data_IF_497116531801
#
_entry.id   IF_497116531801
#
_cell.length_a   1.000
_cell.length_b   1.000
_cell.length_c   1.000
_cell.angle_alpha   90.00
_cell.angle_beta   90.00
_cell.angle_gamma   90.00
#
_symmetry.space_group_name_H-M   'P 1'
#
loop_
_entity.id
_entity.type
_entity.pdbx_description
1 polymer ?
#
# COMPACT_ATOMS: atom_id res chain seq x y z
N UNK A 1 -4.10 5.24 -12.41
CA UNK A 1 -3.74 4.47 -13.63
C UNK A 1 -3.35 3.36 -12.64
N UNK A 2 -3.92 1.93 -12.35
CA UNK A 2 -3.96 0.83 -12.02
C UNK A 2 -2.45 0.28 -11.87
N UNK A 3 -1.54 0.08 -10.95
CA UNK A 3 -0.49 -0.68 -11.37
C UNK A 3 -0.71 -1.71 -11.04
N UNK A 4 -1.02 -2.99 -12.14
CA UNK A 4 -1.24 -4.07 -12.40
C UNK A 4 0.00 -4.92 -12.45
N UNK A 5 0.28 -6.45 -11.35
CA UNK A 5 1.41 -6.81 -11.18
C UNK A 5 2.24 -7.32 -12.18
N UNK A 6 1.73 -6.96 -13.72
CA UNK A 6 2.76 -7.30 -14.62
C UNK A 6 3.56 -6.10 -14.47
N UNK A 7 3.58 -5.00 -13.86
CA UNK A 7 4.41 -3.58 -14.55
C UNK A 7 5.69 -3.51 -13.73
N UNK A 8 5.96 -4.17 -12.48
CA UNK A 8 6.83 -4.66 -11.15
C UNK A 8 7.36 -6.17 -10.86
N UNK A 9 8.32 -6.33 -11.69
CA UNK A 9 8.84 -7.50 -11.47
C UNK A 9 9.37 -8.07 -9.95
N UNK A 10 9.61 -7.02 -9.36
CA UNK A 10 10.41 -7.06 -7.76
C UNK A 10 9.51 -6.18 -6.65
N UNK A 11 8.57 -6.10 -6.97
CA UNK A 11 7.26 -5.61 -5.85
C UNK A 11 7.99 -6.73 -4.45
N UNK A 12 7.76 -6.59 -3.21
CA UNK A 12 7.73 -7.51 -2.23
C UNK A 12 6.71 -8.49 -1.96
N UNK A 13 6.18 -9.52 -2.24
CA UNK A 13 5.64 -10.57 -2.52
C UNK A 13 4.13 -10.31 -1.30
N UNK A 14 4.33 -9.58 -0.47
CA UNK A 14 2.83 -8.72 0.18
C UNK A 14 2.01 -8.03 0.00
N UNK A 15 2.87 -7.08 -1.28
CA UNK A 15 1.71 -6.13 -1.94
C UNK A 15 1.10 -6.87 -3.03
N UNK A 16 0.75 -8.00 -3.24
CA UNK A 16 0.08 -8.84 -4.33
C UNK A 16 -1.40 -9.69 -3.58
N UNK A 17 -1.19 -9.47 -2.76
CA UNK A 17 -2.97 -10.21 -3.03
C UNK A 17 -3.81 -9.51 -2.79
N UNK A 18 -4.67 -9.97 -3.89
CA UNK A 18 -5.96 -8.81 -4.31
C UNK A 18 -5.84 -7.85 -4.90
N UNK A 19 -5.27 -8.07 -6.94
CA UNK A 19 -5.92 -7.18 -7.37
C UNK A 19 -6.90 -7.61 -8.42
N UNK A 20 -7.88 -8.86 -8.14
CA UNK A 20 -8.73 -9.30 -9.19
C UNK A 20 -10.20 -8.71 -8.71
N UNK A 21 -10.77 -7.77 -7.55
CA UNK A 21 -12.11 -6.94 -7.60
C UNK A 21 -12.09 -5.36 -6.94
N UNK A 22 -10.79 -5.22 -6.61
CA UNK A 22 -10.91 -3.79 -6.27
C UNK A 22 -9.91 -2.50 -6.95
N UNK A 23 -10.44 -1.44 -6.75
CA UNK A 23 -9.51 -0.28 -7.44
C UNK A 23 -8.64 -0.05 -6.77
N UNK A 24 -7.42 -0.40 -6.92
CA UNK A 24 -6.38 -0.14 -6.12
C UNK A 24 -4.49 0.83 -6.48
N UNK A 25 -4.38 1.76 -5.80
CA UNK A 25 -3.90 3.21 -5.81
C UNK A 25 -2.72 3.03 -4.92
N UNK A 26 -1.62 2.56 -4.97
CA UNK A 26 -0.24 3.10 -3.96
C UNK A 26 0.90 4.09 -4.88
N UNK A 27 1.26 4.94 -3.63
CA UNK A 27 1.93 6.24 -4.15
C UNK A 27 3.19 6.43 -2.99
N UNK A 28 3.93 6.88 -3.27
CA UNK A 28 4.39 7.80 -2.25
C UNK A 28 3.85 8.58 -1.73
N UNK A 29 3.59 9.65 -1.11
CA UNK A 29 2.60 11.04 -0.42
C UNK A 29 1.73 11.46 -1.83
N UNK A 30 3.32 11.89 -2.67
CA UNK A 30 2.73 12.90 -3.89
C UNK A 30 2.31 11.54 -4.94
N UNK A 31 0.82 11.84 -5.75
CA UNK A 31 0.34 11.16 -6.52
C UNK A 31 0.83 11.39 -7.92
N UNK A 32 1.11 12.47 -7.79
CA UNK A 32 1.97 13.05 -9.30
C UNK A 32 3.34 12.41 -10.02
N UNK A 33 3.82 12.21 -8.95
CA UNK A 33 5.24 11.47 -9.21
C UNK A 33 4.56 9.92 -9.20
N UNK A 34 5.51 8.94 -10.28
CA UNK A 34 5.10 7.55 -10.03
C UNK A 34 5.69 7.20 -8.84
N UNK A 35 5.40 5.97 -8.36
CA UNK A 35 6.05 5.41 -7.41
C UNK A 35 6.72 4.55 -7.93
N UNK A 36 7.30 4.04 -8.77
CA UNK A 36 8.90 3.45 -9.66
C UNK A 36 9.69 4.74 -9.30
N UNK A 37 9.71 5.46 -10.17
CA UNK A 37 10.46 6.95 -10.37
C UNK A 37 10.66 7.36 -8.74
N UNK A 38 9.79 7.83 -7.83
CA UNK A 38 9.99 7.77 -6.08
C UNK A 38 10.66 7.09 -5.77
N UNK A 39 11.26 5.74 -5.98
CA UNK A 39 12.06 4.58 -5.74
C UNK A 39 13.00 4.84 -5.80
N UNK A 40 13.48 5.45 -7.31
CA UNK A 40 14.42 5.75 -7.61
C UNK A 40 15.68 6.66 -6.91
N UNK A 41 15.27 7.69 -6.23
CA UNK A 41 15.79 8.35 -5.11
C UNK A 41 17.37 8.31 -4.54
N UNK A 42 18.13 9.32 -4.81
CA UNK A 42 19.45 9.33 -4.57
C UNK A 42 19.71 10.49 -4.38
N UNK A 43 20.59 10.79 -3.17
CA UNK A 43 21.12 9.39 -2.51
C UNK A 43 19.58 9.72 -1.62
N UNK A 44 19.18 8.52 -0.60
CA UNK A 44 17.84 7.87 -0.04
C UNK A 44 17.61 9.26 1.13
N UNK A 45 16.77 9.99 1.07
CA UNK A 45 16.01 10.74 2.02
C UNK A 45 16.14 10.40 3.59
N UNK A 46 15.78 9.12 3.88
CA UNK A 46 15.80 8.77 4.87
C UNK A 46 13.96 7.96 4.68
N UNK A 47 13.36 7.92 6.13
CA UNK A 47 11.94 7.22 6.09
C UNK A 47 11.56 7.88 4.97
N UNK A 48 10.93 6.48 4.27
CA UNK A 48 9.26 6.83 3.32
C UNK A 48 8.07 6.41 3.76
N UNK A 49 7.16 6.92 3.32
CA UNK A 49 5.30 6.73 3.28
C UNK A 49 4.62 6.47 2.22
N UNK A 50 4.24 5.36 2.39
CA UNK A 50 3.51 4.25 1.18
C UNK A 50 1.78 4.64 1.60
N UNK A 51 1.67 5.25 0.77
CA UNK A 51 0.12 5.18 1.08
C UNK A 51 -0.70 4.91 0.04
N UNK A 52 -1.96 3.85 0.30
CA UNK A 52 -2.48 2.75 -0.56
C UNK A 52 -4.33 3.14 -0.11
N UNK A 53 -4.66 3.91 -1.71
CA UNK A 53 -6.04 4.15 -1.25
C UNK A 53 -6.98 3.10 -2.25
N UNK A 54 -8.01 2.20 -1.60
CA UNK A 54 -8.51 1.09 -2.31
C UNK A 54 -9.95 1.58 -2.74
N UNK A 55 -10.46 1.70 -3.20
CA UNK A 55 -11.93 1.82 -3.08
C UNK A 55 -12.69 0.07 -3.49
N UNK A 56 -13.96 -0.25 -2.49
CA UNK A 56 -14.40 -1.50 -2.20
C UNK A 56 -15.76 -1.13 -2.78
N UNK A 57 -16.16 -2.46 -3.75
CA UNK A 57 -17.21 -2.40 -4.08
C UNK A 57 -18.59 -2.64 -2.79
N UNK A 58 -19.83 -2.22 -2.91
CA UNK A 58 -20.86 -2.23 -2.18
C UNK A 58 -20.66 -3.25 -1.70
N UNK A 59 -20.82 -3.39 -0.64
CA UNK A 59 -21.39 -4.57 0.27
C UNK A 59 -20.37 -5.36 0.82
N UNK A 60 -19.03 -5.04 0.45
CA UNK A 60 -17.78 -5.81 0.36
C UNK A 60 -17.02 -4.81 1.29
N UNK A 61 -17.06 -3.67 2.02
CA UNK A 61 -16.20 -2.89 2.98
C UNK A 61 -15.64 -4.04 4.37
N UNK A 62 -17.00 -4.76 5.04
CA UNK A 62 -16.60 -5.23 5.88
C UNK A 62 -15.65 -6.71 5.80
N UNK A 63 -15.83 -7.08 5.25
CA UNK A 63 -14.92 -8.52 4.46
C UNK A 63 -13.58 -8.20 4.19
N UNK A 64 -13.14 -6.90 3.02
CA UNK A 64 -12.30 -6.54 2.89
C UNK A 64 -11.47 -6.04 3.82
N UNK A 65 -11.91 -5.17 5.11
CA UNK A 65 -11.23 -4.70 6.46
C UNK A 65 -10.51 -5.82 7.21
N UNK A 66 -11.52 -6.44 7.18
CA UNK A 66 -11.48 -7.91 8.10
C UNK A 66 -10.34 -8.54 6.86
N UNK A 67 -9.96 -9.12 5.96
CA UNK A 67 -8.70 -9.34 5.83
C UNK A 67 -7.66 -8.48 5.35
N UNK A 68 -7.71 -7.30 5.70
CA UNK A 68 -6.46 -6.23 5.59
C UNK A 68 -5.67 -5.86 6.91
N UNK A 69 -6.67 -6.54 8.04
CA UNK A 69 -6.40 -6.32 9.14
C UNK A 69 -5.42 -7.56 9.71
N UNK A 70 -5.12 -9.08 9.16
CA UNK A 70 -4.75 -9.64 9.08
C UNK A 70 -3.09 -9.51 8.07
N UNK A 71 -3.60 -9.17 6.99
CA UNK A 71 -2.56 -8.95 6.13
C UNK A 71 -1.67 -7.56 7.19
N UNK A 72 -2.13 -6.28 7.60
CA UNK A 72 -1.65 -5.88 8.57
C UNK A 72 -0.58 -6.65 9.79
N UNK A 73 -1.21 -7.16 10.07
CA UNK A 73 -0.14 -7.92 11.42
C UNK A 73 0.79 -8.83 11.05
N UNK A 74 0.58 -9.13 9.16
CA UNK A 74 1.80 -9.96 8.27
C UNK A 74 2.58 -8.43 8.31
N UNK A 75 2.49 -7.70 7.46
CA UNK A 75 3.18 -6.12 7.24
C UNK A 75 3.86 -5.94 8.58
N UNK A 76 3.68 -5.73 9.80
CA UNK A 76 4.20 -5.12 10.81
C UNK A 76 5.52 -6.08 11.04
N UNK A 77 5.60 -7.09 10.43
CA UNK A 77 6.96 -8.27 10.78
C UNK A 77 7.66 -7.92 9.70
N UNK A 78 7.58 -7.16 8.39
CA UNK A 78 8.19 -7.53 8.03
C UNK A 78 9.54 -6.31 8.43
N UNK A 79 11.28 -6.86 7.98
CA UNK A 79 12.29 -5.70 8.04
C UNK A 79 12.01 -4.62 7.22
N UNK A 80 12.79 -3.20 8.45
CA UNK A 80 12.20 -1.93 7.85
C UNK A 80 11.04 -1.35 7.70
N UNK A 81 9.89 -2.11 8.31
CA UNK A 81 8.72 -1.46 8.31
C UNK A 81 8.49 -1.02 9.77
N UNK A 82 8.37 0.11 9.83
CA UNK A 82 8.52 1.04 11.28
C UNK A 82 6.68 1.09 11.50
N UNK A 83 5.75 1.17 10.82
CA UNK A 83 4.24 1.15 11.17
C UNK A 83 3.40 0.94 10.05
N UNK A 84 2.26 0.86 10.02
CA UNK A 84 0.99 0.51 9.19
C UNK A 84 -0.12 0.22 9.81
N UNK A 85 -0.74 1.43 8.96
CA UNK A 85 -2.11 1.73 9.96
C UNK A 85 -3.21 1.32 8.72
N UNK A 86 -4.56 1.15 9.11
CA UNK A 86 -5.72 0.82 8.17
C UNK A 86 -6.44 1.33 8.75
N UNK A 87 -7.27 2.70 7.72
CA UNK A 87 -8.47 3.17 8.12
C UNK A 87 -9.31 3.01 7.00
N UNK A 88 -11.12 3.13 8.04
CA UNK A 88 -11.89 2.85 6.69
C UNK A 88 -12.80 4.01 7.02
N UNK A 89 -13.40 3.94 5.51
CA UNK A 89 -14.30 5.45 5.26
C UNK A 89 -15.31 5.40 6.14
N UNK A 90 -15.77 6.55 6.56
CA UNK A 90 -16.98 6.64 7.45
C UNK A 90 -18.54 7.26 6.50
N UNK A 91 -19.46 6.65 6.80
CA UNK A 91 -20.87 7.19 6.43
C UNK A 91 -21.51 6.06 5.26
N UNK A 92 -20.98 4.97 5.57
CA UNK A 92 -21.10 4.34 4.24
C UNK A 92 -20.43 3.92 2.61
N UNK A 93 -19.05 4.66 2.95
CA UNK A 93 -17.96 5.26 2.24
C UNK A 93 -17.38 3.93 1.77
N UNK A 94 -17.14 3.53 0.60
CA UNK A 94 -16.18 2.13 -0.19
C UNK A 94 -15.08 2.34 -0.11
N UNK A 95 -14.63 3.28 0.88
CA UNK A 95 -13.33 3.79 0.35
C UNK A 95 -11.89 2.79 1.79
N UNK A 96 -11.16 2.47 1.97
CA UNK A 96 -9.81 2.12 2.47
C UNK A 96 -8.83 3.05 1.95
N UNK A 97 -7.91 3.75 3.37
CA UNK A 97 -6.86 3.97 3.03
C UNK A 97 -5.71 2.98 4.07
N UNK A 98 -5.01 2.29 4.00
CA UNK A 98 -3.50 2.40 3.98
C UNK A 98 -2.21 3.39 4.04
N UNK A 99 -1.79 3.66 5.33
CA UNK A 99 -0.50 4.10 5.55
C UNK A 99 0.87 3.11 5.77
N UNK A 100 1.67 2.97 5.49
CA UNK A 100 2.90 2.76 6.05
C UNK A 100 4.00 3.19 5.78
N UNK A 101 4.80 3.51 7.28
CA UNK A 101 6.18 4.35 7.11
C UNK A 101 7.00 2.77 7.35
N UNK A 102 8.16 3.41 6.12
CA UNK A 102 9.33 2.43 6.03
C UNK A 102 10.94 3.52 6.52
N UNK A 103 11.73 2.71 6.82
CA UNK A 103 13.14 3.43 7.06
C UNK A 103 13.60 3.93 5.98
N UNK A 104 13.74 3.28 4.85
CA UNK A 104 14.33 4.06 3.56
C UNK A 104 13.05 3.45 2.06
N UNK A 105 13.43 4.23 1.36
CA UNK A 105 12.95 3.68 0.01
C UNK A 105 13.66 2.43 -0.56
N UNK A 106 14.92 1.71 0.03
CA UNK A 106 15.81 0.42 -0.32
C UNK A 106 14.87 -0.86 0.49
N UNK A 107 14.29 0.09 1.90
CA UNK A 107 13.81 -1.38 2.98
C UNK A 107 12.67 -1.43 2.43
N UNK A 108 11.91 -0.52 1.44
CA UNK A 108 10.54 -0.94 1.02
C UNK A 108 11.12 -1.66 -0.75
N UNK A 109 11.91 -1.50 -1.22
CA UNK A 109 12.26 -2.38 -2.64
C UNK A 109 12.89 -3.49 -2.40
N UNK A 110 13.29 -4.00 -1.02
CA UNK A 110 13.78 -5.47 -0.53
C UNK A 110 12.81 -6.25 -0.65
#
# INVERSE_FOLDING_TARGET
MAITTAQVPNLPKQLVFWVLDFSFSSHLINPRTPLLKQLEEQPEAGSCVVVNTCHIPAGKVDEAFAAWKIDTEMAKKQPGVISTELHRGVNGSGMMLNYAIWESTAALKA
#
